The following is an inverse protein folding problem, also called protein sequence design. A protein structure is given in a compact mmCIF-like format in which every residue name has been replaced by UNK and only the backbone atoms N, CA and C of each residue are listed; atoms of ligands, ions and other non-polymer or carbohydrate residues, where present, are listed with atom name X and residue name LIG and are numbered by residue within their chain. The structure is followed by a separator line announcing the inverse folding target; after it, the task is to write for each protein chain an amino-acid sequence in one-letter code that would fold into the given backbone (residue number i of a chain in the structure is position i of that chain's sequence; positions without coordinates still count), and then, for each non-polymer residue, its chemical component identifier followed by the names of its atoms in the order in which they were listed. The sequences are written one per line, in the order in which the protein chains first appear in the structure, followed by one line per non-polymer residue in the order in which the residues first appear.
data_IF_909604067585
#
_entry.id   IF_909604067585
#
_cell.length_a   1.000
_cell.length_b   1.000
_cell.length_c   1.000
_cell.angle_alpha   90.00
_cell.angle_beta   90.00
_cell.angle_gamma   90.00
#
_symmetry.space_group_name_H-M   'P 1'
#
loop_
_entity.id
_entity.type
_entity.pdbx_description
1 polymer ?
#
# COMPACT_ATOMS: atom_id res chain seq x y z
N UNK A 1 11.42 -20.62 0.63
CA UNK A 1 11.22 -20.09 1.16
C UNK A 1 12.13 -19.13 1.15
N UNK A 2 11.98 -17.74 0.67
CA UNK A 2 13.22 -16.99 0.49
C UNK A 2 14.00 -16.39 1.54
N UNK A 3 14.79 -15.24 0.93
CA UNK A 3 15.53 -14.35 1.71
C UNK A 3 15.02 -13.74 3.02
N UNK A 4 15.35 -14.31 4.01
CA UNK A 4 14.37 -13.14 5.25
C UNK A 4 14.42 -11.95 5.66
N UNK A 5 13.58 -10.78 5.89
CA UNK A 5 13.38 -9.57 5.63
C UNK A 5 14.33 -8.90 6.93
N UNK A 6 15.42 -7.86 6.51
CA UNK A 6 16.33 -7.67 7.32
C UNK A 6 17.65 -7.93 6.98
N UNK A 7 18.04 -9.15 5.84
CA UNK A 7 18.86 -9.13 5.24
C UNK A 7 19.84 -7.97 3.97
N UNK A 8 21.09 -8.15 4.09
CA UNK A 8 21.87 -7.87 3.19
C UNK A 8 23.26 -8.90 2.74
N UNK A 9 23.22 -8.44 1.58
CA UNK A 9 24.18 -9.65 1.22
C UNK A 9 24.72 -8.75 -0.14
N UNK A 10 26.04 -9.03 -0.48
CA UNK A 10 26.73 -8.48 -1.94
C UNK A 10 27.37 -10.34 -2.78
N UNK A 11 27.75 -9.96 -3.50
CA UNK A 11 27.63 -10.92 -4.80
C UNK A 11 28.47 -10.25 -5.79
N UNK A 12 29.31 -10.99 -6.26
CA UNK A 12 29.84 -10.41 -7.64
C UNK A 12 29.35 -11.22 -9.53
N UNK A 13 28.95 -12.32 -8.50
CA UNK A 13 28.79 -13.11 -10.39
C UNK A 13 27.01 -13.60 -9.92
N UNK A 14 26.18 -13.33 -8.64
CA UNK A 14 24.44 -13.81 -9.08
C UNK A 14 24.08 -12.96 -8.57
N UNK A 15 22.64 -12.85 -9.05
CA UNK A 15 21.45 -12.27 -8.78
C UNK A 15 20.46 -12.97 -7.85
N UNK A 16 19.84 -12.48 -6.93
CA UNK A 16 18.57 -13.31 -6.71
C UNK A 16 17.55 -12.78 -6.28
N UNK A 17 16.70 -12.94 -7.28
CA UNK A 17 15.75 -11.97 -7.36
C UNK A 17 14.45 -12.05 -6.36
N UNK A 18 14.21 -12.79 -5.57
CA UNK A 18 13.31 -13.47 -4.38
C UNK A 18 13.84 -13.02 -3.18
N UNK A 19 15.10 -13.07 -3.09
CA UNK A 19 15.97 -12.56 -1.86
C UNK A 19 16.38 -10.50 -2.01
N UNK A 20 15.73 -9.88 -2.95
CA UNK A 20 14.99 -8.45 -3.29
C UNK A 20 14.01 -8.79 -3.13
N UNK A 21 13.17 -9.28 -3.17
CA UNK A 21 11.36 -9.47 -2.55
C UNK A 21 10.19 -8.95 -4.03
N UNK A 22 9.02 -9.53 -3.80
CA UNK A 22 8.19 -9.44 -4.65
C UNK A 22 8.02 -7.49 -5.03
N UNK A 23 8.31 -6.11 -3.72
CA UNK A 23 8.05 -5.36 -4.17
C UNK A 23 9.11 -4.57 -4.10
N UNK A 24 9.68 -4.53 -5.41
CA UNK A 24 10.67 -3.87 -5.85
C UNK A 24 10.93 -2.26 -5.50
N UNK A 25 11.37 -1.56 -5.19
CA UNK A 25 11.92 -0.11 -5.10
C UNK A 25 10.89 0.08 -4.28
N UNK A 26 10.52 -1.04 -2.93
CA UNK A 26 9.62 -0.41 -1.49
C UNK A 26 10.58 0.36 -0.98
N UNK A 27 10.16 1.62 -0.82
CA UNK A 27 10.85 2.60 0.25
C UNK A 27 10.28 3.68 0.71
N UNK A 28 10.80 4.15 1.68
CA UNK A 28 10.15 5.42 2.63
C UNK A 28 10.39 6.94 2.18
N UNK A 29 9.72 7.73 2.14
CA UNK A 29 9.67 9.20 1.66
C UNK A 29 9.11 9.89 2.48
N UNK A 30 10.27 11.50 3.46
CA UNK A 30 9.78 12.20 4.04
C UNK A 30 10.27 13.68 3.59
N UNK A 31 9.27 14.86 4.35
CA UNK A 31 9.53 15.83 3.73
C UNK A 31 9.17 16.67 4.81
N UNK A 32 9.96 18.37 5.38
CA UNK A 32 9.48 18.59 6.18
C UNK A 32 8.79 19.67 5.74
N UNK A 33 8.30 20.34 6.60
CA UNK A 33 6.85 21.70 6.52
C UNK A 33 7.50 22.33 7.33
N UNK A 34 8.43 23.27 7.25
CA UNK A 34 9.38 24.08 8.18
C UNK A 34 8.89 24.72 8.94
N UNK A 35 7.40 25.54 8.26
CA UNK A 35 6.57 26.60 9.25
C UNK A 35 5.36 26.28 9.88
N UNK A 36 5.51 24.54 10.10
CA UNK A 36 3.97 23.92 10.36
C UNK A 36 4.13 23.46 11.50
N UNK A 37 3.78 24.37 12.88
CA UNK A 37 3.75 23.88 14.18
C UNK A 37 2.91 22.33 14.47
N UNK A 38 2.45 21.15 14.95
CA UNK A 38 2.20 20.06 14.79
C UNK A 38 0.58 20.92 16.26
N UNK A 39 1.53 21.65 17.10
CA UNK A 39 0.51 22.54 17.98
C UNK A 39 -0.60 23.74 17.47
N UNK A 40 -0.65 24.04 16.03
CA UNK A 40 -1.67 24.92 15.67
C UNK A 40 -1.80 24.47 14.29
N UNK A 41 -2.40 22.89 14.67
CA UNK A 41 -3.17 21.98 13.32
C UNK A 41 -3.98 21.36 14.85
N UNK A 42 -5.30 21.64 14.52
CA UNK A 42 -6.76 21.19 15.16
C UNK A 42 -7.22 19.92 14.89
N UNK A 43 -8.18 19.49 15.72
CA UNK A 43 -8.12 17.87 15.44
C UNK A 43 -9.10 18.29 14.03
N UNK A 44 -9.80 18.97 13.88
CA UNK A 44 -10.90 19.02 12.52
C UNK A 44 -9.59 19.09 11.48
N UNK A 45 -8.77 19.72 11.55
CA UNK A 45 -7.91 20.19 10.41
C UNK A 45 -7.07 18.68 10.13
N UNK A 46 -6.73 17.78 11.09
CA UNK A 46 -6.05 16.94 11.08
C UNK A 46 -7.56 15.89 9.89
N UNK A 47 -8.64 15.51 10.91
CA UNK A 47 -9.37 14.96 10.07
C UNK A 47 -9.37 15.93 8.95
N UNK A 48 -9.51 17.07 8.16
CA UNK A 48 -10.01 17.04 6.71
C UNK A 48 -8.83 16.50 6.22
N UNK A 49 -7.61 17.09 6.33
CA UNK A 49 -6.36 16.35 5.86
C UNK A 49 -6.52 15.08 5.33
N UNK A 50 -7.02 14.14 6.34
CA UNK A 50 -7.10 12.28 6.72
C UNK A 50 -7.81 12.19 5.48
N UNK A 51 -9.17 12.86 5.45
CA UNK A 51 -9.85 12.28 4.30
C UNK A 51 -9.64 13.10 2.81
N UNK A 52 -9.14 14.31 2.48
CA UNK A 52 -8.61 14.53 1.27
C UNK A 52 -7.64 13.65 0.88
N UNK A 53 -6.92 13.31 1.81
CA UNK A 53 -5.51 12.03 1.36
C UNK A 53 -6.34 10.68 0.81
N UNK A 54 -7.56 10.44 2.04
CA UNK A 54 -7.99 8.90 1.31
C UNK A 54 -8.75 9.19 0.03
N UNK A 55 -9.51 10.74 -0.22
CA UNK A 55 -9.91 10.92 -1.39
C UNK A 55 -9.22 11.41 -2.92
N UNK A 56 -8.31 11.83 -2.58
CA UNK A 56 -6.96 12.17 -3.63
C UNK A 56 -5.91 10.84 -3.92
N UNK A 57 -5.76 10.38 -3.04
CA UNK A 57 -4.39 8.94 -2.89
C UNK A 57 -5.16 7.76 -3.23
N UNK A 58 -5.67 6.84 -3.93
CA UNK A 58 -6.26 5.62 -3.86
C UNK A 58 -5.06 4.49 -3.53
N UNK A 59 -5.64 3.89 -2.53
CA UNK A 59 -5.21 2.80 -1.44
C UNK A 59 -5.50 1.43 -2.17
N UNK A 60 -5.24 -0.03 -1.18
CA UNK A 60 -5.27 -1.69 -1.58
C UNK A 60 -4.89 -1.73 -3.53
N UNK A 61 -5.88 -1.93 -3.90
CA UNK A 61 -6.17 -2.65 -5.33
C UNK A 61 -6.36 -1.08 -6.19
N UNK A 62 -7.03 -0.11 -5.45
CA UNK A 62 -7.36 0.53 -6.17
C UNK A 62 -5.90 2.10 -6.93
N UNK A 63 -6.73 2.72 -8.18
CA UNK A 63 -5.36 3.23 -9.05
C UNK A 63 -6.70 4.19 -9.47
N UNK A 64 -5.74 5.56 -10.33
CA UNK A 64 -6.19 6.37 -10.79
C UNK A 64 -7.29 6.24 -11.69
N UNK A 65 -9.02 6.61 -11.91
CA UNK A 65 -9.12 6.67 -13.03
C UNK A 65 -8.81 7.18 -14.58
N UNK A 66 -7.83 8.14 -14.65
CA UNK A 66 -6.93 8.54 -15.86
C UNK A 66 -5.57 8.15 -15.47
N UNK A 67 -4.65 7.92 -16.74
CA UNK A 67 -3.24 7.40 -16.27
C UNK A 67 -2.52 8.93 -15.56
N UNK A 68 -1.22 9.20 -15.08
CA UNK A 68 -0.94 9.53 -14.91
C UNK A 68 0.44 9.73 -15.42
N UNK A 69 1.28 11.24 -15.36
CA UNK A 69 2.55 11.28 -15.83
C UNK A 69 3.46 11.28 -15.13
N UNK A 70 4.98 10.71 -15.91
CA UNK A 70 5.52 9.99 -14.58
C UNK A 70 7.21 10.16 -15.63
N UNK A 71 8.26 10.58 -14.98
CA UNK A 71 9.72 10.45 -16.10
C UNK A 71 9.62 8.62 -16.48
N UNK A 72 9.79 8.17 -15.44
CA UNK A 72 9.77 6.83 -15.72
C UNK A 72 9.33 5.95 -16.88
N UNK A 73 7.94 6.95 -16.95
CA UNK A 73 7.44 6.07 -18.12
C UNK A 73 8.12 6.58 -19.31
N UNK A 74 8.50 7.39 -19.59
CA UNK A 74 9.56 7.96 -20.78
C UNK A 74 10.91 7.41 -20.81
N UNK A 75 11.08 6.44 -19.70
CA UNK A 75 12.28 5.67 -19.93
C UNK A 75 12.55 4.66 -20.90
N UNK A 76 13.20 4.28 -21.89
CA UNK A 76 13.30 3.20 -22.70
C UNK A 76 14.41 2.33 -22.10
N UNK A 77 14.99 2.76 -21.04
CA UNK A 77 16.06 2.08 -20.52
C UNK A 77 15.25 0.85 -19.58
N UNK A 78 15.30 -0.63 -20.78
CA UNK A 78 14.06 -1.45 -20.05
C UNK A 78 14.44 -2.69 -21.61
N UNK A 79 13.85 -3.72 -20.74
CA UNK A 79 13.67 -4.68 -21.02
C UNK A 79 12.22 -4.93 -22.35
N UNK A 80 12.85 -5.91 -23.74
CA UNK A 80 11.47 -6.10 -24.60
C UNK A 80 10.18 -6.11 -23.51
N UNK A 81 10.46 -7.25 -22.97
CA UNK A 81 9.21 -8.09 -21.45
C UNK A 81 8.46 -7.22 -20.74
N UNK A 82 9.59 -6.22 -19.86
CA UNK A 82 8.86 -4.98 -19.23
C UNK A 82 8.20 -4.07 -20.07
N UNK A 83 8.84 -3.78 -21.47
CA UNK A 83 7.96 -2.92 -22.11
C UNK A 83 6.69 -3.23 -22.71
N UNK A 84 6.02 -4.69 -22.60
CA UNK A 84 4.92 -5.14 -22.84
C UNK A 84 4.10 -5.31 -21.26
N UNK A 85 4.63 -5.16 -20.13
CA UNK A 85 3.86 -5.24 -18.96
C UNK A 85 3.31 -3.56 -18.53
N UNK A 86 3.96 -3.09 -19.19
CA UNK A 86 3.84 -1.27 -19.30
C UNK A 86 2.58 -1.20 -20.10
N UNK A 87 1.41 -0.79 -19.06
CA UNK A 87 -0.03 -0.66 -19.92
C UNK A 87 -0.63 0.92 -19.47
N UNK A 88 -1.54 1.10 -19.43
CA UNK A 88 -1.93 2.43 -19.13
C UNK A 88 -2.87 2.02 -17.93
N UNK A 89 -3.00 0.71 -17.50
CA UNK A 89 -2.91 0.32 -16.03
C UNK A 89 -1.83 0.71 -15.26
N UNK A 90 -0.73 0.61 -15.41
CA UNK A 90 0.53 0.66 -14.92
C UNK A 90 0.78 2.31 -15.02
N UNK A 91 0.16 3.34 -15.79
CA UNK A 91 0.19 4.49 -15.37
C UNK A 91 -0.85 5.16 -14.85
N UNK A 92 -1.91 4.85 -14.49
CA UNK A 92 -2.91 4.57 -13.60
C UNK A 92 -2.20 4.48 -12.60
N UNK A 93 -1.54 3.24 -11.91
CA UNK A 93 -0.94 3.03 -10.58
C UNK A 93 0.27 4.12 -9.69
N UNK A 94 0.52 5.30 -10.96
CA UNK A 94 1.45 6.13 -10.21
C UNK A 94 0.72 6.80 -9.26
N UNK A 95 0.98 7.34 -8.71
CA UNK A 95 0.45 8.31 -7.25
C UNK A 95 -0.05 7.16 -6.77
N UNK A 96 -0.16 5.92 -6.04
CA UNK A 96 -1.14 5.16 -5.32
C UNK A 96 -0.46 4.60 -3.97
N UNK A 97 -1.07 4.88 -2.89
CA UNK A 97 -0.61 4.21 -2.02
C UNK A 97 0.44 2.38 -1.97
N UNK A 98 -1.34 1.31 -2.08
CA UNK A 98 -1.30 0.22 -2.39
C UNK A 98 -2.01 -0.04 -1.10
N UNK A 99 -1.39 -1.44 -0.67
CA UNK A 99 -2.12 -2.19 0.73
C UNK A 99 -1.06 -2.81 1.38
N UNK A 100 -1.02 -3.21 2.22
CA UNK A 100 -0.40 -4.37 3.86
C UNK A 100 0.28 -3.01 4.91
N UNK A 101 1.58 -3.03 4.56
CA UNK A 101 2.57 -1.87 5.29
C UNK A 101 2.87 -1.04 5.16
N UNK A 102 2.18 -0.51 4.03
CA UNK A 102 2.24 1.07 3.34
C UNK A 102 0.76 1.94 3.60
N UNK A 103 1.85 2.85 3.96
CA UNK A 103 1.23 4.33 4.52
C UNK A 103 1.41 5.37 4.04
N UNK A 104 0.38 6.49 4.72
CA UNK A 104 0.98 8.09 4.83
C UNK A 104 0.38 8.89 6.06
N UNK A 105 2.12 8.87 6.57
CA UNK A 105 1.83 9.88 8.07
C UNK A 105 1.93 11.43 7.87
N UNK A 106 1.52 12.07 8.77
CA UNK A 106 1.63 13.76 9.05
C UNK A 106 2.53 13.08 10.66
N UNK A 107 3.71 13.47 10.72
CA UNK A 107 4.60 13.37 11.90
C UNK A 107 5.14 14.63 12.67
N UNK A 108 5.28 14.97 13.72
CA UNK A 108 5.88 15.48 14.24
C UNK A 108 7.37 15.39 14.94
N UNK A 109 8.27 15.85 14.96
CA UNK A 109 9.70 15.98 15.23
C UNK A 109 10.13 16.45 16.76
N UNK A 110 10.88 16.46 17.22
CA UNK A 110 11.27 16.69 18.52
C UNK A 110 11.07 18.17 18.82
N UNK A 111 11.35 18.66 17.80
CA UNK A 111 11.22 20.36 17.53
C UNK A 111 9.79 20.80 17.66
N UNK A 112 9.08 19.44 17.27
CA UNK A 112 7.21 20.53 17.18
C UNK A 112 7.20 20.31 15.84
N UNK A 113 7.78 20.86 14.66
CA UNK A 113 7.90 20.97 13.45
C UNK A 113 7.16 19.71 12.33
N UNK A 114 6.23 19.82 12.11
CA UNK A 114 5.78 18.88 11.26
C UNK A 114 6.12 18.52 9.84
N UNK A 115 6.56 16.89 9.30
CA UNK A 115 7.06 15.85 8.18
C UNK A 115 5.65 15.40 7.55
N UNK A 116 5.88 15.38 6.38
CA UNK A 116 5.22 14.32 5.72
C UNK A 116 6.36 13.03 5.78
N UNK A 117 5.43 12.10 6.14
CA UNK A 117 6.39 10.29 5.71
C UNK A 117 5.68 9.61 5.15
N UNK A 118 5.85 8.57 4.17
CA UNK A 118 5.18 7.97 3.48
C UNK A 118 6.03 6.83 3.03
N UNK A 119 5.53 5.51 2.84
CA UNK A 119 6.05 4.21 2.64
C UNK A 119 5.03 3.63 1.50
N UNK A 120 5.84 3.62 0.29
CA UNK A 120 5.43 3.10 -0.64
C UNK A 120 6.20 2.27 -1.60
N UNK A 121 5.79 1.53 -2.64
CA UNK A 121 6.85 0.85 -3.59
C UNK A 121 6.70 0.92 -4.56
N UNK A 122 6.60 0.04 -6.24
CA UNK A 122 6.71 -0.29 -6.98
C UNK A 122 4.91 -0.63 -7.58
N UNK A 123 4.36 -1.03 -6.49
CA UNK A 123 2.73 -0.99 -7.16
C UNK A 123 3.02 -2.92 -7.84
N UNK A 124 2.07 -3.31 -8.92
CA UNK A 124 2.13 -4.38 -9.36
C UNK A 124 3.10 -4.67 -10.26
N UNK A 125 3.77 -3.54 -10.93
CA UNK A 125 4.98 -3.85 -11.97
C UNK A 125 6.30 -4.30 -10.99
N UNK A 126 6.58 -3.94 -9.86
CA UNK A 126 7.69 -4.76 -8.96
C UNK A 126 7.51 -6.59 -8.87
N UNK A 127 5.62 -6.21 -8.52
CA UNK A 127 5.76 -7.74 -8.47
C UNK A 127 5.81 -8.71 -9.36
N UNK A 128 5.14 -8.25 -10.59
CA UNK A 128 5.24 -9.39 -11.96
C UNK A 128 6.85 -9.08 -12.39
N UNK A 129 7.32 -8.36 -11.94
CA UNK A 129 8.78 -8.40 -12.40
C UNK A 129 9.58 -9.29 -11.27
N UNK A 130 9.67 -9.05 -10.48
CA UNK A 130 10.12 -10.33 -9.33
C UNK A 130 9.52 -11.66 -9.60
N UNK A 131 8.53 -11.85 -9.96
CA UNK A 131 7.70 -13.17 -10.08
C UNK A 131 8.58 -13.70 -11.35
N UNK A 132 8.64 -12.81 -12.75
CA UNK A 132 8.78 -13.31 -14.07
C UNK A 132 10.35 -13.44 -13.65
N UNK A 133 11.19 -13.10 -13.23
CA UNK A 133 12.68 -12.89 -13.14
C UNK A 133 13.33 -14.35 -11.98
N UNK A 134 12.13 -14.40 -10.89
CA UNK A 134 12.42 -15.79 -10.36
C UNK A 134 11.93 -17.00 -10.89
N UNK A 135 11.01 -17.07 -12.00
CA UNK A 135 10.66 -17.77 -12.74
C UNK A 135 11.86 -18.81 -13.46
N UNK A 136 12.38 -17.43 -14.35
CA UNK A 136 13.58 -17.60 -15.26
C UNK A 136 14.63 -18.24 -14.51
N UNK A 137 15.16 -17.60 -13.14
CA UNK A 137 16.13 -18.08 -12.37
C UNK A 137 15.58 -19.49 -11.65
N UNK A 138 14.43 -19.89 -11.47
CA UNK A 138 14.23 -21.38 -11.33
C UNK A 138 14.59 -21.99 -12.57
N UNK A 139 14.20 -22.07 -13.53
CA UNK A 139 14.68 -22.47 -14.98
C UNK A 139 16.23 -22.82 -15.19
N UNK A 140 16.71 -21.44 -14.92
CA UNK A 140 18.42 -20.92 -15.23
C UNK A 140 18.48 -22.10 -14.19
N UNK A 141 18.84 -22.15 -12.70
CA UNK A 141 19.19 -23.24 -12.05
C UNK A 141 18.94 -24.88 -12.24
N UNK A 142 17.61 -25.30 -12.62
CA UNK A 142 17.18 -26.11 -12.95
C UNK A 142 18.37 -27.00 -14.53
N UNK A 143 18.79 -26.26 -15.37
CA UNK A 143 19.37 -26.20 -16.84
C UNK A 143 20.58 -26.47 -16.07
N UNK A 144 21.26 -25.75 -15.29
CA UNK A 144 22.77 -25.99 -14.94
C UNK A 144 22.94 -27.18 -13.81
N UNK A 145 21.41 -27.59 -13.75
CA UNK A 145 21.72 -28.62 -12.59
C UNK A 145 21.87 -28.21 -11.18
N UNK A 146 21.70 -27.05 -10.71
CA UNK A 146 22.06 -26.73 -9.21
C UNK A 146 21.28 -26.94 -8.54
N UNK A 147 22.13 -27.87 -7.51
CA UNK A 147 21.18 -28.07 -6.21
C UNK A 147 20.84 -27.21 -5.15
N UNK A 148 19.73 -26.98 -5.21
CA UNK A 148 19.72 -26.39 -3.64
C UNK A 148 18.81 -27.11 -2.90
N UNK A 149 18.88 -26.58 -1.38
CA UNK A 149 17.89 -26.97 -0.19
C UNK A 149 16.44 -26.22 -0.33
N UNK A 150 15.21 -26.55 -0.33
CA UNK A 150 14.06 -26.05 -0.39
C UNK A 150 13.76 -24.53 -0.37
N UNK A 151 14.29 -23.58 0.12
CA UNK A 151 14.54 -22.12 0.01
C UNK A 151 14.37 -21.46 -1.41
N UNK A 152 13.67 -21.72 -2.32
CA UNK A 152 13.07 -20.48 -3.33
C UNK A 152 13.74 -19.23 -3.45
N UNK A 153 15.30 -19.82 -3.33
CA UNK A 153 16.53 -18.97 -3.81
C UNK A 153 17.75 -18.91 -4.54
N UNK A 154 16.52 -19.14 -5.87
CA UNK A 154 16.77 -18.62 -7.61
C UNK A 154 17.59 -17.59 -8.07
N UNK A 155 18.40 -18.31 -8.58
CA UNK A 155 19.57 -16.70 -8.69
C UNK A 155 19.63 -17.05 -10.58
N UNK A 156 20.35 -16.05 -11.34
CA UNK A 156 21.01 -15.94 -12.23
C UNK A 156 21.92 -15.62 -11.94
N UNK A 157 23.34 -15.63 -12.86
CA UNK A 157 24.81 -15.09 -13.32
C UNK A 157 24.33 -13.66 -13.68
N UNK A 158 25.09 -12.86 -13.47
CA UNK A 158 24.65 -11.28 -13.96
C UNK A 158 25.53 -11.10 -15.52
N UNK A 159 26.00 -12.15 -15.93
CA UNK A 159 26.48 -11.50 -17.06
C UNK A 159 26.13 -12.48 -18.51
N UNK A 160 24.73 -13.37 -18.00
CA UNK A 160 23.90 -13.50 -19.12
C UNK A 160 22.62 -12.89 -19.33
N UNK A 161 22.23 -13.24 -20.72
CA UNK A 161 21.25 -11.68 -21.22
C UNK A 161 19.98 -11.64 -19.92
N UNK A 162 19.92 -12.58 -19.28
CA UNK A 162 18.24 -12.89 -18.33
C UNK A 162 18.29 -12.25 -17.24
N UNK A 163 20.03 -12.10 -16.28
CA UNK A 163 20.57 -11.72 -15.18
C UNK A 163 20.87 -9.95 -15.42
N UNK A 164 21.24 -9.96 -16.66
CA UNK A 164 21.04 -7.80 -17.59
C UNK A 164 20.41 -7.15 -17.51
N UNK A 165 18.63 -8.31 -17.96
CA UNK A 165 17.51 -7.90 -18.14
C UNK A 165 17.12 -7.53 -16.97
N UNK A 166 17.38 -8.58 -15.85
CA UNK A 166 16.45 -8.05 -14.27
C UNK A 166 17.33 -6.84 -13.78
N UNK A 167 18.78 -6.69 -13.91
CA UNK A 167 19.04 -5.56 -13.24
C UNK A 167 18.59 -4.15 -13.75
N UNK A 168 18.40 -4.16 -15.10
CA UNK A 168 17.62 -3.16 -15.95
C UNK A 168 16.40 -2.86 -15.22
N UNK A 169 15.73 -3.87 -15.58
CA UNK A 169 14.08 -4.15 -15.26
C UNK A 169 13.75 -3.57 -13.69
N UNK A 170 14.59 -3.83 -12.87
CA UNK A 170 14.37 -3.59 -11.28
C UNK A 170 14.98 -2.35 -11.19
N UNK A 171 15.91 -1.97 -11.92
CA UNK A 171 16.20 -0.07 -11.79
C UNK A 171 14.99 0.47 -11.83
N UNK A 172 14.55 -0.18 -13.56
CA UNK A 172 13.08 0.84 -13.95
C UNK A 172 12.25 0.81 -12.86
N UNK A 173 12.35 -0.27 -12.01
CA UNK A 173 11.08 -0.44 -11.07
C UNK A 173 11.07 0.54 -10.02
N UNK A 174 12.56 0.79 -9.42
CA UNK A 174 13.64 1.50 -8.41
C UNK A 174 12.56 3.22 -8.81
N UNK A 175 13.30 2.96 -10.10
CA UNK A 175 12.68 4.68 -10.49
C UNK A 175 10.65 4.55 -10.68
N UNK A 176 9.98 3.71 -10.93
CA UNK A 176 9.19 3.61 -10.57
C UNK A 176 8.57 4.17 -9.46
N UNK A 177 9.17 3.46 -8.50
CA UNK A 177 8.76 3.53 -6.90
C UNK A 177 9.18 4.94 -6.57
N UNK A 178 10.12 5.63 -6.92
CA UNK A 178 10.48 6.75 -6.92
C UNK A 178 9.68 7.93 -7.32
N UNK A 179 9.22 7.77 -8.67
CA UNK A 179 8.01 8.83 -8.87
C UNK A 179 6.55 8.70 -8.19
N UNK A 180 6.34 7.04 -7.95
CA UNK A 180 4.81 6.92 -6.89
C UNK A 180 5.11 7.67 -6.48
N UNK A 181 6.56 7.42 -4.98
CA UNK A 181 6.41 8.22 -4.02
C UNK A 181 6.35 9.54 -4.37
N UNK A 182 6.66 10.18 -5.10
CA UNK A 182 6.92 11.77 -5.41
C UNK A 182 5.73 12.71 -6.18
N UNK A 183 5.05 11.73 -6.34
CA UNK A 183 3.55 11.91 -6.34
C UNK A 183 2.75 11.95 -5.39
N UNK A 184 2.46 11.11 -4.64
CA UNK A 184 2.16 11.60 -3.55
C UNK A 184 2.45 12.07 -2.47
N UNK A 185 3.62 12.39 -2.48
CA UNK A 185 4.10 13.38 -1.81
C UNK A 185 3.68 14.76 -2.52
N UNK A 186 3.90 15.19 -3.31
CA UNK A 186 3.34 16.14 -4.06
C UNK A 186 1.74 16.44 -4.02
N UNK A 187 0.78 15.90 -3.63
CA UNK A 187 -0.12 15.03 -3.92
C UNK A 187 -0.88 16.16 -1.93
N UNK A 188 -0.25 15.30 -1.04
CA UNK A 188 -0.54 15.52 0.26
C UNK A 188 0.15 17.07 0.89
N UNK A 189 1.43 17.32 -0.03
CA UNK A 189 1.77 18.54 0.32
C UNK A 189 1.16 19.43 0.04
N UNK A 190 0.43 19.40 -1.84
CA UNK A 190 -0.33 20.53 -1.96
C UNK A 190 -1.57 20.74 -0.73
N UNK A 191 -2.27 19.92 -0.30
CA UNK A 191 -3.28 19.23 1.03
C UNK A 191 -3.29 20.13 1.46
N UNK A 192 -1.96 19.88 2.07
CA UNK A 192 -1.58 20.61 3.23
C UNK A 192 -1.41 22.09 3.39
N UNK A 193 -0.77 22.56 2.44
CA UNK A 193 -0.66 24.01 1.75
C UNK A 193 -1.97 24.72 1.35
N UNK A 194 -2.92 23.69 1.02
CA UNK A 194 -4.37 24.30 1.08
C UNK A 194 -5.04 24.63 2.04
N UNK A 195 -4.89 23.83 3.53
CA UNK A 195 -5.34 23.79 4.66
C UNK A 195 -4.85 24.62 5.38
N UNK A 196 -3.46 24.59 5.48
CA UNK A 196 -2.41 25.33 6.47
C UNK A 196 -1.54 26.36 6.37
N UNK A 197 -1.56 26.89 5.13
CA UNK A 197 -0.67 27.48 3.88
C UNK A 197 0.65 27.31 4.07
N UNK A 198 1.15 26.05 4.96
CA UNK A 198 2.43 25.35 4.66
C UNK A 198 2.95 25.21 3.71
N UNK A 199 3.98 25.95 2.66
CA UNK A 199 4.53 24.96 2.14
C UNK A 199 5.45 24.08 2.21
N UNK A 200 5.58 22.71 1.80
CA UNK A 200 6.46 21.65 1.49
C UNK A 200 8.26 22.23 1.35
N UNK A 201 9.27 21.73 1.65
CA UNK A 201 10.58 21.94 1.49
C UNK A 201 11.31 20.52 0.92
N UNK A 202 10.79 20.64 -0.23
CA UNK A 202 11.20 19.16 -0.93
C UNK A 202 13.25 19.10 -1.04
N UNK A 203 13.76 20.63 -0.96
CA UNK A 203 15.35 20.41 -0.95
C UNK A 203 15.57 19.59 0.23
N UNK A 204 15.45 19.42 1.28
CA UNK A 204 15.00 18.53 2.19
C UNK A 204 14.58 17.37 2.03
N UNK A 205 13.91 16.83 1.14
CA UNK A 205 13.38 15.33 1.50
C UNK A 205 14.72 14.39 1.21
N UNK A 206 13.63 13.34 2.28
CA UNK A 206 14.65 12.04 2.19
C UNK A 206 14.15 11.36 1.44
N UNK A 207 14.27 10.17 0.62
CA UNK A 207 13.84 9.31 -0.20
C UNK A 207 14.92 8.15 -0.47
N UNK A 208 14.21 7.10 0.56
CA UNK A 208 15.02 5.89 0.21
C UNK A 208 14.37 4.70 0.10
N UNK A 209 15.15 3.85 -0.82
CA UNK A 209 14.49 2.44 -0.99
C UNK A 209 14.79 1.15 1.01
N UNK A 210 14.38 0.39 0.37
CA UNK A 210 14.41 -1.04 1.38
C UNK A 210 14.61 -2.56 0.48
N UNK A 211 14.15 -2.06 -0.28
CA UNK A 211 13.89 -3.59 -1.10
C UNK A 211 14.60 -2.98 -2.95
N UNK A 212 15.62 -3.88 -2.68
CA UNK A 212 17.05 -3.40 -3.99
C UNK A 212 17.99 -4.15 -4.05
N UNK A 213 18.71 -4.22 -5.38
CA UNK A 213 19.86 -4.58 -5.44
C UNK A 213 20.77 -3.67 -6.51
N UNK A 214 21.86 -3.00 -6.23
CA UNK A 214 22.81 -1.95 -6.59
C UNK A 214 24.13 -2.24 -7.25
N UNK A 215 24.83 -2.09 -7.77
CA UNK A 215 26.12 -2.27 -8.42
C UNK A 215 26.77 -1.51 -6.81
N UNK A 216 27.92 -1.82 -5.87
CA UNK A 216 28.62 -0.48 -5.45
C UNK A 216 30.05 -0.70 -5.04
N UNK A 217 30.42 0.20 -4.93
CA UNK A 217 32.43 0.34 -4.52
C UNK A 217 31.78 -0.21 -2.97
N UNK A 218 32.73 -1.31 -2.68
CA UNK A 218 32.72 -2.33 -1.11
C UNK A 218 34.18 -2.55 -0.99
N UNK A 219 34.34 -2.53 0.71
CA UNK A 219 35.55 -2.74 1.18
C UNK A 219 35.18 -3.71 2.05
N UNK A 220 35.91 -4.94 2.26
CA UNK A 220 35.73 -6.02 3.17
C UNK A 220 36.67 -6.80 3.26
N UNK A 221 37.03 -7.08 4.97
CA UNK A 221 38.52 -8.81 4.78
C UNK A 221 37.63 -9.39 4.50
N UNK A 222 38.58 -10.62 3.99
CA UNK A 222 38.74 -11.52 2.95
C UNK A 222 38.58 -12.85 4.38
N UNK A 223 38.55 -14.02 3.91
CA UNK A 223 38.86 -15.45 5.07
C UNK A 223 40.03 -15.37 5.37
N UNK A 224 41.34 -14.90 4.54
CA UNK A 224 42.97 -14.56 4.80
C UNK A 224 43.46 -13.26 5.26
N UNK A 225 42.21 -12.53 5.65
CA UNK A 225 42.48 -11.40 6.62
C UNK A 225 43.11 -9.95 5.70
N UNK A 226 42.80 -10.56 4.25
CA UNK A 226 43.37 -9.07 3.41
C UNK A 226 42.14 -8.49 2.97
N UNK A 227 42.25 -6.72 3.00
CA UNK A 227 41.12 -5.57 2.59
C UNK A 227 41.02 -5.91 1.55
N UNK A 228 39.82 -6.28 0.79
CA UNK A 228 39.23 -5.92 -0.39
C UNK A 228 38.79 -5.04 -0.86
N UNK A 229 39.08 -4.60 -2.09
CA UNK A 229 38.73 -3.04 -2.38
C UNK A 229 37.66 -3.78 -3.79
N UNK A 230 36.16 -3.96 -4.34
CA UNK A 230 36.06 -4.37 -5.48
C UNK A 230 34.69 -3.87 -5.64
N UNK A 231 33.47 -3.74 -6.53
CA UNK A 231 32.80 -3.20 -7.32
C UNK A 231 31.56 -4.98 -7.12
N UNK A 232 30.42 -4.84 -6.27
CA UNK A 232 29.72 -6.28 -5.69
C UNK A 232 28.21 -5.60 -6.15
N UNK A 233 27.03 -5.98 -6.21
CA UNK A 233 26.40 -6.13 -6.52
C UNK A 233 25.49 -6.38 -4.91
N UNK A 234 25.43 -5.16 -4.33
CA UNK A 234 24.64 -5.09 -3.20
C UNK A 234 23.20 -5.71 -2.55
N UNK A 235 22.92 -6.82 -2.08
CA UNK A 235 21.38 -6.64 -2.05
C UNK A 235 20.71 -6.17 -0.88
N UNK A 236 19.45 -5.16 -0.99
CA UNK A 236 18.88 -5.29 0.28
C UNK A 236 17.41 -5.72 0.66
N UNK A 237 17.15 -6.40 1.75
CA UNK A 237 15.33 -6.83 1.75
C UNK A 237 14.76 -6.56 3.22
N UNK A 238 14.31 -5.39 3.04
CA UNK A 238 13.81 -4.95 3.95
C UNK A 238 15.11 -4.30 4.91
N UNK A 239 16.33 -3.48 4.81
CA UNK A 239 17.33 -3.01 4.63
C UNK A 239 17.40 -1.35 3.74
N UNK A 240 17.80 -0.75 4.45
CA UNK A 240 18.06 0.30 3.94
C UNK A 240 19.78 1.02 4.04
N UNK A 241 20.16 1.57 2.68
CA UNK A 241 21.58 2.12 2.67
C UNK A 241 21.79 3.13 3.83
N UNK A 242 23.01 3.13 4.76
CA UNK A 242 23.52 3.96 5.67
C UNK A 242 24.79 4.19 5.50
N UNK A 243 25.00 5.12 4.14
CA UNK A 243 26.51 5.45 3.73
C UNK A 243 26.59 6.40 4.59
N UNK A 244 28.34 6.63 5.02
CA UNK A 244 28.30 7.52 5.97
C UNK A 244 27.74 8.81 5.89
N UNK A 245 27.50 9.78 6.66
CA UNK A 245 26.50 11.15 6.51
C UNK A 245 25.18 10.61 5.78
N UNK A 246 24.77 9.64 5.21
CA UNK A 246 23.28 9.37 4.11
C UNK A 246 22.23 9.78 5.14
N UNK A 247 21.22 10.61 4.59
CA UNK A 247 20.06 10.61 5.68
C UNK A 247 19.13 9.08 5.22
N UNK A 248 18.66 8.38 6.01
CA UNK A 248 17.76 7.22 6.29
C UNK A 248 16.54 7.54 6.80
N UNK A 249 15.44 6.55 6.90
CA UNK A 249 14.38 6.96 7.46
C UNK A 249 13.75 5.48 7.59
N UNK A 250 13.87 4.99 9.65
CA UNK A 250 13.60 3.81 10.07
C UNK A 250 11.95 4.14 11.00
N UNK A 251 10.93 3.90 9.88
CA UNK A 251 9.66 3.37 10.52
C UNK A 251 9.36 2.74 11.84
N UNK A 252 8.56 2.55 12.39
CA UNK A 252 8.00 1.84 14.08
C UNK A 252 6.73 1.09 13.21
N UNK A 253 5.80 1.71 14.06
CA UNK A 253 4.04 1.03 13.60
C UNK A 253 3.30 2.51 13.28
N UNK A 254 2.01 2.08 13.11
CA UNK A 254 0.72 3.34 13.13
C UNK A 254 0.67 3.90 14.28
N UNK A 255 1.35 3.78 15.67
CA UNK A 255 1.30 4.74 16.69
C UNK A 255 2.72 4.05 17.34
N UNK A 256 3.76 3.89 16.97
CA UNK A 256 5.25 3.91 18.15
C UNK A 256 6.25 4.70 17.44
N UNK A 257 5.70 5.82 16.33
CA UNK A 257 6.83 6.83 16.06
C UNK A 257 7.87 6.25 15.32
N UNK A 258 8.32 6.74 14.40
CA UNK A 258 9.95 6.73 13.24
C UNK A 258 10.52 7.46 13.55
N UNK A 259 12.06 7.21 13.09
CA UNK A 259 13.11 7.83 13.12
C UNK A 259 13.85 8.15 12.02
N UNK A 260 14.20 9.93 11.85
CA UNK A 260 15.17 10.44 10.57
C UNK A 260 16.45 9.76 11.54
N UNK A 261 17.46 9.42 10.56
CA UNK A 261 18.87 8.82 10.91
C UNK A 261 20.08 9.52 10.28
N UNK A 262 20.96 9.13 10.16
CA UNK A 262 22.27 9.36 9.43
C UNK A 262 23.22 8.40 9.41
N UNK A 263 23.62 7.65 8.74
CA UNK A 263 24.36 6.34 8.35
C UNK A 263 25.90 6.55 8.86
N UNK A 264 26.30 5.85 9.44
CA UNK A 264 27.54 5.62 10.07
C UNK A 264 28.44 4.92 9.00
N UNK A 265 28.35 4.22 7.78
CA UNK A 265 29.14 3.87 7.07
C UNK A 265 29.92 2.79 7.29
N UNK A 266 29.68 1.76 8.22
CA UNK A 266 29.90 0.73 8.41
C UNK A 266 30.21 -0.93 7.68
N UNK A 267 31.61 -0.78 7.31
CA UNK A 267 31.79 -1.72 6.12
C UNK A 267 31.62 -3.02 6.77
N UNK A 268 30.86 -3.59 7.66
CA UNK A 268 30.66 -4.73 8.11
C UNK A 268 29.13 -5.40 7.63
N UNK A 269 28.16 -4.58 7.70
CA UNK A 269 27.13 -4.27 7.00
C UNK A 269 26.85 -3.77 5.69
N UNK A 270 27.86 -3.65 4.82
CA UNK A 270 27.60 -3.41 3.33
C UNK A 270 27.39 -1.54 3.52
N UNK A 271 27.10 -1.02 4.52
CA UNK A 271 26.94 0.61 4.79
C UNK A 271 25.93 0.49 4.84
N UNK A 272 24.75 -0.38 5.57
CA UNK A 272 23.43 -0.78 5.69
C UNK A 272 22.67 -0.59 7.12
N UNK A 273 21.90 -0.16 6.48
CA UNK A 273 21.10 -0.23 8.64
C UNK A 273 19.43 -1.14 7.98
N UNK A 274 18.84 -1.00 9.09
CA UNK A 274 17.52 -1.54 9.54
C UNK A 274 16.54 -0.86 8.14
N UNK A 275 15.67 -1.49 7.95
CA UNK A 275 14.22 -0.56 7.56
C UNK A 275 12.90 -0.19 8.18
N UNK A 276 13.11 -0.44 9.91
CA UNK A 276 11.88 -0.64 10.82
C UNK A 276 11.92 -1.43 11.77
N UNK A 277 10.86 -1.59 12.20
CA UNK A 277 10.89 -2.64 13.29
C UNK A 277 10.78 -3.76 13.04
N UNK A 278 9.83 -4.42 11.88
CA UNK A 278 9.74 -5.31 11.45
C UNK A 278 8.14 -6.24 12.31
N UNK A 279 8.37 -6.93 11.84
CA UNK A 279 6.70 -7.65 12.81
C UNK A 279 7.27 -9.03 13.59
N UNK A 280 6.53 -8.59 14.44
CA UNK A 280 6.33 -9.53 15.55
C UNK A 280 5.58 -10.87 15.56
N UNK A 281 4.48 -10.53 15.15
CA UNK A 281 3.40 -11.28 14.51
C UNK A 281 3.21 -11.66 13.01
N UNK A 282 2.80 -13.00 12.42
CA UNK A 282 2.18 -13.08 11.16
C UNK A 282 1.24 -12.35 11.03
N UNK A 283 0.62 -11.78 9.89
CA UNK A 283 -1.11 -11.12 9.69
C UNK A 283 -1.77 -11.64 10.48
N UNK A 284 -1.99 -13.50 10.42
CA UNK A 284 -3.10 -14.26 10.77
C UNK A 284 -3.14 -14.13 12.06
N UNK A 285 -1.90 -13.92 12.93
CA UNK A 285 -2.02 -14.15 14.56
C UNK A 285 -2.37 -13.13 14.51
N UNK A 286 -1.44 -11.80 14.31
CA UNK A 286 -2.12 -10.16 14.95
C UNK A 286 -3.98 -10.28 14.83
N UNK A 287 -4.18 -10.85 13.98
CA UNK A 287 -6.02 -10.96 13.54
C UNK A 287 -6.23 -11.49 14.64
N UNK A 288 -5.90 -12.65 14.99
CA UNK A 288 -6.53 -13.41 15.65
C UNK A 288 -6.04 -13.32 17.49
N UNK A 289 -5.13 -12.59 17.66
CA UNK A 289 -4.96 -12.30 19.27
C UNK A 289 -4.71 -10.76 19.53
N UNK A 290 -5.07 -9.82 18.93
CA UNK A 290 -5.12 -8.05 19.08
C UNK A 290 -6.54 -7.87 18.95
N UNK A 291 -7.02 -7.80 20.49
CA UNK A 291 -8.36 -6.92 20.63
C UNK A 291 -8.76 -5.66 19.92
N UNK A 292 -9.73 -5.65 19.45
CA UNK A 292 -9.82 -4.01 18.29
C UNK A 292 -10.05 -3.31 19.81
N UNK A 293 -10.20 -3.04 20.64
CA UNK A 293 -10.05 -1.88 21.91
C UNK A 293 -8.78 -2.04 22.29
N UNK A 294 -7.75 -2.48 22.01
CA UNK A 294 -6.34 -2.14 22.42
C UNK A 294 -6.16 -1.98 21.15
N UNK A 295 -6.39 -2.00 20.06
CA UNK A 295 -5.68 -1.33 18.84
C UNK A 295 -6.73 0.14 18.77
N UNK A 296 -7.67 0.21 18.67
CA UNK A 296 -8.29 1.76 19.19
C UNK A 296 -7.33 2.39 19.95
N UNK A 297 -7.08 1.57 21.75
CA UNK A 297 -6.36 2.75 22.48
C UNK A 297 -4.82 3.02 21.78
N UNK A 298 -4.20 1.82 21.41
CA UNK A 298 -2.76 2.15 20.94
C UNK A 298 -2.58 3.35 19.91
N UNK A 299 -3.97 4.18 19.33
CA UNK A 299 -4.48 5.00 18.33
C UNK A 299 -5.05 6.34 18.78
N UNK A 300 -4.80 6.00 20.05
CA UNK A 300 -5.78 7.65 20.50
C UNK A 300 -4.46 8.65 20.51
N UNK A 301 -4.83 9.73 20.19
CA UNK A 301 -4.64 10.92 19.78
C UNK A 301 -4.15 11.50 18.04
N UNK A 302 -4.09 10.01 17.32
CA UNK A 302 -3.91 10.32 15.81
C UNK A 302 -5.13 9.96 15.37
N UNK A 303 -4.98 10.50 14.25
CA UNK A 303 -6.04 10.56 13.47
C UNK A 303 -6.07 9.51 12.24
N UNK A 304 -6.90 8.61 12.43
CA UNK A 304 -6.80 7.38 11.27
C UNK A 304 -8.00 6.35 11.47
N UNK A 305 -7.85 5.25 10.72
CA UNK A 305 -8.82 4.66 10.91
C UNK A 305 -7.91 3.30 12.00
N UNK A 306 -8.89 2.48 12.59
CA UNK A 306 -8.92 1.70 13.48
C UNK A 306 -9.97 0.39 12.76
N UNK A 307 -10.34 0.12 11.55
CA UNK A 307 -11.11 -1.08 11.39
C UNK A 307 -10.72 -2.11 11.57
N UNK A 308 -11.47 -3.29 11.67
CA UNK A 308 -11.06 -4.71 11.49
C UNK A 308 -10.35 -5.42 10.92
N UNK A 309 -10.13 -4.75 9.56
CA UNK A 309 -9.49 -5.07 8.47
C UNK A 309 -7.95 -4.48 8.63
N UNK A 310 -7.65 -3.69 9.62
CA UNK A 310 -6.21 -3.30 9.81
C UNK A 310 -5.51 -3.66 11.22
N UNK A 311 -6.23 -4.71 12.35
CA UNK A 311 -5.99 -5.52 13.09
C UNK A 311 -4.44 -5.79 13.02
N UNK A 312 -4.25 -6.47 12.20
CA UNK A 312 -2.69 -6.67 11.22
C UNK A 312 -1.81 -5.56 11.36
N UNK A 313 -1.89 -4.70 11.35
CA UNK A 313 -0.97 -3.14 11.13
C UNK A 313 -0.79 -2.54 12.06
N UNK A 314 -1.83 -3.22 13.49
CA UNK A 314 -1.62 -2.16 14.87
C UNK A 314 -0.21 -2.39 15.57
N UNK A 315 -0.01 -1.78 16.13
CA UNK A 315 0.94 -1.35 16.59
C UNK A 315 1.88 -2.70 17.42
N UNK A 316 0.74 -3.54 17.93
CA UNK A 316 1.16 -4.88 18.99
C UNK A 316 1.20 -5.33 17.94
N UNK A 317 1.43 -5.56 17.07
CA UNK A 317 2.04 -6.61 15.47
C UNK A 317 3.39 -6.45 14.95
N UNK A 318 3.76 -5.43 15.78
CA UNK A 318 5.21 -4.97 15.39
C UNK A 318 6.38 -5.41 16.82
N UNK A 319 7.67 -5.50 16.76
CA UNK A 319 8.51 -5.46 17.11
C UNK A 319 8.47 -4.09 18.07
N UNK A 320 9.14 -3.74 19.18
CA UNK A 320 9.82 -2.16 19.80
C UNK A 320 10.64 -1.67 19.02
N UNK A 321 10.43 -0.55 18.22
CA UNK A 321 11.39 0.35 17.58
C UNK A 321 12.38 0.64 18.00
N UNK A 322 12.41 0.83 19.92
CA UNK A 322 13.62 1.34 20.48
C UNK A 322 14.55 0.19 20.54
N UNK A 323 13.85 -0.74 21.35
CA UNK A 323 15.06 -1.90 20.73
C UNK A 323 15.76 -2.06 19.89
N UNK A 324 15.05 -2.04 18.77
CA UNK A 324 15.84 -2.25 16.86
C UNK A 324 16.71 -1.08 16.55
N UNK A 325 16.52 0.37 17.38
CA UNK A 325 17.10 1.31 17.17
C UNK A 325 18.42 1.29 18.15
N UNK A 326 18.20 0.65 19.54
CA UNK A 326 19.39 0.01 20.34
C UNK A 326 20.72 -0.80 19.59
N UNK A 327 20.38 -1.86 18.88
CA UNK A 327 20.58 -2.63 18.34
C UNK A 327 21.34 -2.39 17.64
N UNK A 328 21.44 -1.16 16.20
CA UNK A 328 22.03 -0.80 15.23
C UNK A 328 22.66 0.52 14.94
N UNK A 329 23.22 1.07 16.68
CA UNK A 329 23.79 2.44 17.15
C UNK A 329 25.12 2.35 16.75
N UNK A 330 25.97 1.30 15.85
CA UNK A 330 26.89 1.20 15.18
C UNK A 330 27.00 1.36 13.74
N UNK A 331 25.28 1.41 13.44
CA UNK A 331 25.29 1.49 11.72
C UNK A 331 24.41 3.15 11.77
N UNK A 332 23.81 2.87 12.60
CA UNK A 332 23.11 4.74 12.34
C UNK A 332 23.13 5.51 13.69
N UNK A 333 22.90 7.10 13.62
CA UNK A 333 22.98 8.23 13.98
C UNK A 333 21.80 8.27 14.52
N UNK A 334 20.91 8.96 15.54
CA UNK A 334 19.48 9.14 15.31
C UNK A 334 19.96 10.62 15.22
N UNK A 335 18.96 11.34 14.43
CA UNK A 335 18.79 12.43 14.29
C UNK A 335 17.43 13.26 14.47
N UNK A 336 16.76 12.90 14.56
CA UNK A 336 15.08 13.23 15.99
C UNK A 336 14.28 11.79 15.34
N UNK A 337 13.40 11.79 16.40
CA UNK A 337 12.40 10.94 16.62
C UNK A 337 11.15 11.66 16.22
N UNK A 338 10.23 10.64 15.09
CA UNK A 338 9.04 11.43 15.00
C UNK A 338 7.72 10.66 15.57
N UNK A 339 7.07 11.35 16.16
CA UNK A 339 5.46 11.08 16.39
C UNK A 339 4.52 11.69 15.27
N UNK A 340 3.38 10.28 15.47
CA UNK A 340 2.29 10.34 14.32
C UNK A 340 1.13 11.53 14.54
N UNK A 341 0.94 12.20 13.89
CA UNK A 341 -0.71 13.01 14.10
C UNK A 341 -1.95 12.36 13.26
N UNK A 342 -1.36 12.31 12.20
CA UNK A 342 -2.11 11.53 11.17
C UNK A 342 -1.08 10.26 10.47
N UNK A 343 -2.34 9.05 9.92
CA UNK A 343 -1.99 7.96 9.57
C UNK A 343 -3.34 7.57 8.99
N UNK A 344 -2.53 7.02 7.13
CA UNK A 344 -3.78 6.78 6.40
C UNK A 344 -3.12 5.38 5.94
N UNK A 345 -3.83 4.09 6.12
CA UNK A 345 -3.13 3.11 5.48
C UNK A 345 -3.83 2.47 4.60
N UNK A 346 -2.82 2.03 3.58
CA UNK A 346 -3.12 1.03 2.66
C UNK A 346 -4.26 -0.26 2.76
N UNK A 347 -5.61 0.03 2.90
CA UNK A 347 -6.39 -1.36 2.59
C UNK A 347 -7.87 -1.21 2.13
N UNK A 348 -8.31 -1.73 1.61
CA UNK A 348 -9.28 -1.56 0.91
C UNK A 348 -10.64 -1.19 1.79
N UNK A 349 -11.09 -0.19 1.75
CA UNK A 349 -12.56 0.01 1.87
C UNK A 349 -13.04 -0.79 1.06
N UNK A 350 -14.13 -1.98 1.66
CA UNK A 350 -15.42 -2.25 1.02
C UNK A 350 -16.20 -1.03 0.12
N UNK A 351 -15.85 -1.23 -1.41
CA UNK A 351 -15.92 -0.02 -2.18
C UNK A 351 -15.81 1.16 -1.85
N UNK A 352 -15.11 2.69 -2.85
CA UNK A 352 -15.23 3.02 -2.37
C UNK A 352 -16.36 4.25 -3.06
N UNK A 353 -16.65 5.19 -2.02
CA UNK A 353 -18.01 6.04 -2.02
C UNK A 353 -18.23 6.69 -3.50
N UNK A 354 -17.19 6.79 -4.44
CA UNK A 354 -17.12 7.47 -5.97
C UNK A 354 -17.27 5.75 -6.98
N UNK A 355 -16.98 4.48 -6.20
CA UNK A 355 -17.56 3.47 -7.21
C UNK A 355 -18.61 2.83 -6.49
N UNK A 356 -19.05 3.40 -5.78
CA UNK A 356 -20.73 3.20 -5.70
C UNK A 356 -21.99 3.41 -6.46
N UNK A 357 -22.17 2.33 -7.31
CA UNK A 357 -23.41 2.83 -8.71
C UNK A 357 -24.10 3.63 -7.64
N UNK A 358 -24.28 5.00 -8.14
CA UNK A 358 -25.39 5.72 -7.55
C UNK A 358 -26.80 5.66 -8.16
N UNK A 359 -27.32 4.94 -7.78
CA UNK A 359 -28.43 4.62 -8.07
C UNK A 359 -29.53 6.20 -7.61
N UNK A 360 -30.27 6.74 -8.50
CA UNK A 360 -30.97 7.84 -7.62
C UNK A 360 -32.32 7.17 -8.09
N UNK A 361 -32.73 7.45 -6.74
CA UNK A 361 -34.41 7.04 -6.43
C UNK A 361 -35.04 8.30 -6.48
N UNK A 362 -35.81 8.85 -7.91
CA UNK A 362 -36.76 9.66 -8.45
C UNK A 362 -38.03 9.31 -7.77
N UNK A 363 -38.07 10.36 -6.60
CA UNK A 363 -39.16 10.39 -6.26
C UNK A 363 -40.36 11.28 -6.72
N UNK A 364 -41.69 11.13 -7.39
CA UNK A 364 -42.70 11.72 -8.11
C UNK A 364 -43.53 11.63 -7.07
N UNK A 365 -43.23 12.91 -6.07
CA UNK A 365 -44.66 13.48 -4.99
C UNK A 365 -44.66 12.53 -3.82
N UNK A 366 -43.92 12.90 -3.05
CA UNK A 366 -44.37 13.60 -1.39
C UNK A 366 -43.31 13.41 -0.61
N UNK A 367 -43.59 14.34 0.31
CA UNK A 367 -42.88 15.11 1.25
C UNK A 367 -41.96 14.03 1.74
N UNK A 368 -40.21 15.05 2.03
CA UNK A 368 -39.34 14.65 2.85
C UNK A 368 -38.82 13.02 3.43
N UNK A 369 -38.38 12.33 2.77
CA UNK A 369 -37.30 11.16 3.31
C UNK A 369 -36.18 11.32 2.40
N UNK A 370 -35.25 11.42 2.87
CA UNK A 370 -33.61 10.77 2.54
C UNK A 370 -32.98 9.36 2.59
N UNK A 371 -32.84 8.76 1.84
CA UNK A 371 -32.61 7.55 2.12
C UNK A 371 -30.98 6.87 1.43
N UNK A 372 -30.27 6.22 2.21
CA UNK A 372 -29.17 6.03 1.84
C UNK A 372 -29.03 4.92 0.87
N UNK A 373 -29.02 4.23 -0.04
CA UNK A 373 -29.07 2.77 0.03
C UNK A 373 -27.65 2.38 0.25
N UNK A 374 -27.43 1.56 0.82
CA UNK A 374 -25.81 0.83 1.71
C UNK A 374 -25.57 -0.54 1.21
N UNK A 375 -26.28 -1.52 0.20
CA UNK A 375 -26.35 -2.44 -0.40
C UNK A 375 -27.64 -3.15 -1.24
N UNK A 376 -27.22 -3.31 -2.32
CA UNK A 376 -28.15 -3.92 -3.30
C UNK A 376 -28.26 -5.29 -3.78
N UNK A 377 -29.13 -6.38 -3.57
CA UNK A 377 -29.05 -7.77 -3.33
C UNK A 377 -29.86 -8.27 -4.34
N UNK A 378 -30.10 -9.06 -5.47
CA UNK A 378 -31.18 -9.34 -6.28
C UNK A 378 -30.98 -10.58 -6.53
N UNK A 379 -32.11 -11.37 -6.37
CA UNK A 379 -32.71 -12.80 -6.57
C UNK A 379 -33.33 -12.67 -7.87
N UNK A 380 -33.17 -14.36 -8.12
CA UNK A 380 -33.62 -14.21 -9.37
C UNK A 380 -34.97 -15.16 -9.25
N UNK A 381 -36.26 -15.37 -9.60
CA UNK A 381 -37.45 -15.46 -9.53
C UNK A 381 -37.74 -16.50 -11.13
N UNK A 382 -37.42 -17.89 -10.90
CA UNK A 382 -37.78 -18.46 -12.33
C UNK A 382 -39.66 -19.00 -11.21
N UNK A 383 -39.94 -19.10 -12.01
CA UNK A 383 -41.36 -19.99 -11.62
C UNK A 383 -42.06 -19.63 -10.78
N UNK A 384 -43.83 -19.71 -10.45
CA UNK A 384 -45.05 -18.94 -9.46
C UNK A 384 -45.30 -20.53 -8.76
N UNK A 385 -44.19 -21.23 -8.47
CA UNK A 385 -45.00 -22.14 -7.21
C UNK A 385 -43.58 -23.03 -6.61
N UNK A 386 -43.76 -22.75 -5.34
CA UNK A 386 -42.94 -23.59 -4.43
C UNK A 386 -41.34 -22.98 -4.31
N UNK A 387 -41.65 -22.08 -2.78
CA UNK A 387 -40.29 -21.27 -2.24
C UNK A 387 -39.50 -22.71 -1.51
N UNK A 388 -38.50 -22.41 -2.17
CA UNK A 388 -36.81 -22.59 -1.31
C UNK A 388 -35.82 -21.95 -1.84
N UNK A 389 -35.28 -20.05 -1.45
CA UNK A 389 -34.38 -19.74 -1.70
C UNK A 389 -33.13 -19.77 -1.14
N UNK A 390 -31.88 -20.30 -1.69
CA UNK A 390 -30.91 -20.66 -0.67
C UNK A 390 -29.59 -20.29 -1.04
N UNK A 391 -29.69 -19.15 -2.45
CA UNK A 391 -28.31 -18.05 -2.55
C UNK A 391 -28.59 -16.85 -2.79
N UNK A 392 -27.71 -15.46 -1.59
CA UNK A 392 -27.58 -14.27 -2.16
C UNK A 392 -26.47 -14.22 -3.00
N UNK A 393 -26.55 -13.41 -4.34
CA UNK A 393 -25.29 -12.86 -5.17
C UNK A 393 -25.11 -11.55 -5.16
N UNK A 394 -23.96 -10.87 -5.20
CA UNK A 394 -23.91 -9.37 -4.99
C UNK A 394 -24.26 -8.88 -7.02
N UNK A 395 -24.70 -7.50 -6.85
CA UNK A 395 -25.15 -7.55 -8.32
C UNK A 395 -23.77 -7.44 -9.49
N UNK A 396 -22.50 -7.29 -8.63
CA UNK A 396 -21.64 -7.37 -9.85
C UNK A 396 -21.35 -9.02 -10.16
N UNK A 397 -21.79 -9.93 -9.70
CA UNK A 397 -21.76 -10.81 -9.81
C UNK A 397 -22.68 -11.52 -10.66
N UNK A 398 -24.02 -10.93 -10.86
CA UNK A 398 -25.08 -11.14 -11.30
C UNK A 398 -24.84 -10.67 -13.15
N UNK A 399 -23.97 -9.38 -13.05
CA UNK A 399 -23.90 -8.98 -14.20
C UNK A 399 -22.92 -9.74 -15.09
N UNK A 400 -22.23 -10.78 -14.35
CA UNK A 400 -21.43 -11.08 -15.27
C UNK A 400 -21.70 -12.50 -16.03
N UNK A 401 -22.90 -13.19 -15.29
CA UNK A 401 -23.86 -14.20 -15.82
C UNK A 401 -24.80 -13.88 -17.12
N UNK A 402 -24.56 -12.46 -17.70
CA UNK A 402 -25.20 -12.44 -18.88
C UNK A 402 -26.58 -11.77 -18.66
N UNK A 403 -27.43 -11.67 -17.36
CA UNK A 403 -29.00 -11.54 -16.88
C UNK A 403 -28.46 -10.40 -16.68
N UNK A 404 -29.44 -9.54 -18.21
CA UNK A 404 -29.61 -8.08 -17.67
C UNK A 404 -31.37 -7.78 -16.86
N UNK A 405 -31.36 -6.64 -15.86
CA UNK A 405 -32.19 -6.21 -15.57
C UNK A 405 -33.28 -5.55 -16.64
N UNK A 406 -34.30 -6.93 -16.95
CA UNK A 406 -35.72 -6.17 -17.50
C UNK A 406 -36.75 -5.48 -17.44
N UNK A 407 -37.43 -4.33 -18.36
CA UNK A 407 -38.44 -4.12 -17.58
C UNK A 407 -39.36 -4.83 -17.20
N UNK A 408 -39.99 -5.03 -15.94
CA UNK A 408 -40.89 -5.85 -15.69
C UNK A 408 -40.46 -6.90 -14.59
N UNK A 409 -38.92 -6.89 -14.58
CA UNK A 409 -38.13 -7.70 -13.03
C UNK A 409 -38.92 -7.16 -11.93
N UNK A 410 -39.20 -7.92 -11.11
CA UNK A 410 -39.86 -7.77 -9.74
C UNK A 410 -37.87 -8.23 -8.80
N UNK A 411 -37.56 -7.40 -8.22
CA UNK A 411 -36.54 -6.96 -7.37
C UNK A 411 -37.01 -6.82 -5.86
N UNK A 412 -36.16 -7.79 -4.97
CA UNK A 412 -36.49 -7.74 -3.22
C UNK A 412 -34.86 -6.74 -2.79
N UNK A 413 -35.29 -5.41 -2.52
CA UNK A 413 -33.48 -5.05 -1.99
C UNK A 413 -33.88 -4.93 -0.15
N UNK A 414 -32.97 -5.14 0.39
CA UNK A 414 -32.77 -4.81 1.69
C UNK A 414 -31.94 -3.08 1.70
N UNK A 415 -33.40 -2.06 2.71
CA UNK A 415 -32.35 -1.05 2.99
C UNK A 415 -32.70 -0.79 4.49
N UNK A 416 -31.55 0.59 4.83
CA UNK A 416 -31.53 0.44 5.89
C UNK A 416 -31.58 2.43 5.81
N UNK A 417 -31.48 2.88 7.33
CA UNK A 417 -32.09 4.25 7.83
C UNK A 417 -30.74 4.70 7.90
N UNK A 418 -30.65 6.10 7.77
CA UNK A 418 -29.18 6.78 8.30
C UNK A 418 -29.45 6.95 9.80
N UNK A 419 -30.17 7.23 10.25
CA UNK A 419 -30.96 7.60 11.56
C UNK A 419 -31.02 5.96 12.30
N UNK A 420 -31.14 4.72 11.86
CA UNK A 420 -30.87 3.39 13.07
C UNK A 420 -30.69 2.53 12.09
N UNK A 421 -29.57 2.38 11.70
CA UNK A 421 -28.62 1.36 11.43
C UNK A 421 -28.78 -0.14 11.22
N UNK A 422 -29.71 -0.47 12.86
CA UNK A 422 -30.52 -1.72 12.91
C UNK A 422 -31.28 -2.15 12.28
N UNK A 423 -31.94 -1.20 12.11
CA UNK A 423 -33.54 -1.47 11.24
C UNK A 423 -33.49 -1.51 9.93
N UNK A 424 -33.99 -2.79 9.40
CA UNK A 424 -33.78 -3.21 7.85
C UNK A 424 -35.41 -3.44 7.14
N UNK A 425 -35.46 -2.66 6.16
CA UNK A 425 -36.24 -2.74 5.58
C UNK A 425 -36.64 -3.51 4.11
N UNK A 426 -37.38 -4.69 3.78
CA UNK A 426 -37.79 -5.01 2.76
C UNK A 426 -38.35 -4.21 1.78
N UNK A 427 -37.74 -3.51 0.58
CA UNK A 427 -38.14 -3.47 -0.32
C UNK A 427 -38.88 -4.24 -1.87
N UNK A 428 -40.08 -4.56 -1.93
CA UNK A 428 -40.13 -5.10 -3.54
C UNK A 428 -40.01 -4.02 -4.33
N UNK A 429 -39.77 -4.32 -5.28
CA UNK A 429 -39.40 -3.03 -6.83
C UNK A 429 -39.80 -3.68 -8.16
N UNK A 430 -40.56 -3.27 -8.87
CA UNK A 430 -40.62 -3.21 -10.59
C UNK A 430 -39.96 -2.23 -10.59
N UNK A 431 -38.41 -3.12 -12.26
CA UNK A 431 -37.80 -2.42 -12.97
C UNK A 431 -38.68 -1.49 -13.78
N UNK A 432 -38.67 -0.31 -13.71
CA UNK A 432 -39.59 0.62 -15.14
C UNK A 432 -38.44 1.10 -16.18
N UNK A 433 -37.49 0.77 -16.38
CA UNK A 433 -36.66 0.96 -17.20
C UNK A 433 -35.36 0.31 -16.82
N UNK A 434 -34.53 -0.15 -17.75
CA UNK A 434 -32.73 -0.07 -17.57
C UNK A 434 -32.11 -0.13 -18.90
N UNK A 435 -30.91 0.74 -18.74
CA UNK A 435 -29.78 0.46 -19.94
C UNK A 435 -28.97 -0.18 -19.51
N UNK A 436 -27.55 -0.11 -19.92
CA UNK A 436 -25.95 -0.63 -19.70
C UNK A 436 -25.61 0.03 -18.49
N UNK A 437 -26.06 0.66 -17.62
CA UNK A 437 -25.61 1.81 -15.96
C UNK A 437 -26.55 1.90 -15.40
N UNK A 438 -27.91 1.30 -15.49
CA UNK A 438 -28.64 2.25 -15.05
C UNK A 438 -30.19 1.28 -14.88
N UNK A 439 -30.81 1.39 -13.75
CA UNK A 439 -31.97 0.62 -13.49
C UNK A 439 -32.74 1.56 -12.85
N UNK A 440 -34.02 1.98 -13.39
CA UNK A 440 -35.43 3.01 -12.52
C UNK A 440 -36.32 1.86 -12.12
N UNK A 441 -36.30 1.74 -10.81
CA UNK A 441 -36.91 0.88 -10.22
C UNK A 441 -38.05 1.72 -9.20
N UNK A 442 -39.47 1.12 -9.65
CA UNK A 442 -40.68 1.21 -8.80
C UNK A 442 -40.94 0.54 -7.54
N UNK A 443 -40.94 1.42 -6.35
CA UNK A 443 -41.31 0.46 -5.05
C UNK A 443 -42.87 0.11 -5.50
N UNK A 444 -43.22 -1.02 -5.04
CA UNK A 444 -44.65 -2.11 -5.09
C UNK A 444 -45.15 -2.16 -3.57
N UNK A 445 -43.74 -2.53 -2.86
CA UNK A 445 -44.28 -2.61 -1.76
C UNK A 445 -43.17 -2.84 -0.75
N UNK A 446 -43.22 -2.35 0.67
CA UNK A 446 -42.17 -1.91 1.87
C UNK A 446 -42.41 -2.52 2.66
N UNK A 447 -41.83 -3.99 2.88
CA UNK A 447 -42.19 -4.66 4.45
C UNK A 447 -41.30 -4.19 5.85
N UNK A 448 -41.92 -3.98 6.91
CA UNK A 448 -41.16 -3.91 8.09
C UNK A 448 -41.02 -5.36 8.60
N UNK A 449 -39.55 -5.74 8.57
CA UNK A 449 -39.28 -6.94 9.39
C UNK A 449 -38.44 -6.40 11.12
N UNK A 450 -39.12 -6.38 11.94
CA UNK A 450 -38.65 -6.78 13.16
C UNK A 450 -37.48 -7.43 13.80
N UNK A 451 -36.65 -6.58 14.03
CA UNK A 451 -34.98 -6.97 14.96
C UNK A 451 -34.99 -8.65 14.71
N UNK A 452 -33.41 -8.96 14.50
CA UNK A 452 -32.53 -10.33 14.53
C UNK A 452 -31.92 -9.88 15.35
#
# INVERSE_FOLDING_TARGET
MGATVGSVFASDKYICPNAVGVDIGCGMAAVPLPDLSAESISWEIKESIHKEIKDRVPTGINIHGKPRKAPVLDNLNRSAWLSKQITQRTACQIGTLGGGNHFIELVKDSTGLVWIFLHSGSRNIGKVTAENYNALAKAFMKMKEFKQRNLDLNFLEIDIEEGRNYLRDMEWCQAFALDNRQDMLTQVATIIEEKTGSVADFSKAVNIHHNYCTCEECEYIDVSGNTIRQKLWVTRKGATSAKQGQFGLIPGSMGTGSFLVKGLGNSDSWQSSSHGAGRSKSRTKAKLEIKQSDFEKSMEGIVCETVEELRDEAPQAYKDINSVMDWQSDLVEIVTKFQPLINVKGFESSVPPWKLPKIAVIFENSDSFQITISKIQISKSTDNRKQNFSEFIPYSEWKQKGAGLRKGNVIQTWVQTEEDPLRKFLLKSTVVSSDTEKAILRIDEIQKREKI
#
